data_IF_592482131127
#
_entry.id   IF_592482131127
#
_cell.length_a   1.000
_cell.length_b   1.000
_cell.length_c   1.000
_cell.angle_alpha   90.00
_cell.angle_beta   90.00
_cell.angle_gamma   90.00
#
_symmetry.space_group_name_H-M   'P 1'
#
loop_
_entity.id
_entity.type
_entity.pdbx_description
1 polymer ?
#
# COMPACT_ATOMS: atom_id res chain seq x y z
N UNK A 1 -9.24 -24.92 -1.78
CA UNK A 1 -8.37 -23.70 -1.67
C UNK A 1 -8.86 -23.01 -0.69
N UNK A 2 -8.50 -22.52 0.34
CA UNK A 2 -9.17 -21.20 1.04
C UNK A 2 -8.00 -19.94 1.50
N UNK A 3 -8.20 -19.04 0.93
CA UNK A 3 -7.61 -17.78 0.79
C UNK A 3 -8.32 -16.65 1.83
N UNK A 4 -7.33 -16.43 2.75
CA UNK A 4 -7.76 -15.54 3.63
C UNK A 4 -7.16 -14.02 3.27
N UNK A 5 -8.00 -13.59 2.82
CA UNK A 5 -7.40 -11.96 1.95
C UNK A 5 -8.01 -10.45 2.78
N UNK A 6 -7.06 -9.93 2.92
CA UNK A 6 -7.08 -8.30 3.88
C UNK A 6 -5.70 -7.54 3.10
N UNK A 7 -6.25 -6.15 2.88
CA UNK A 7 -5.42 -5.31 2.31
C UNK A 7 -3.86 -5.29 3.71
N UNK A 8 -4.18 -5.55 4.72
CA UNK A 8 -3.50 -5.74 6.06
C UNK A 8 -3.27 -7.02 6.28
N UNK A 9 -3.15 -7.92 5.92
CA UNK A 9 -2.67 -9.03 6.27
C UNK A 9 -1.11 -9.11 5.83
N UNK A 10 -0.68 -10.19 6.09
CA UNK A 10 0.92 -10.66 6.17
C UNK A 10 1.33 -12.01 6.15
N UNK A 11 1.87 -12.61 5.27
CA UNK A 11 2.19 -14.12 5.44
C UNK A 11 2.51 -14.17 6.47
N UNK A 12 2.61 -15.58 7.75
CA UNK A 12 2.71 -16.05 8.42
C UNK A 12 1.74 -15.59 9.60
N UNK A 13 1.28 -14.33 9.43
CA UNK A 13 0.19 -14.00 10.90
C UNK A 13 -1.05 -14.99 11.08
N UNK A 14 -1.55 -15.25 12.41
CA UNK A 14 -2.92 -15.78 12.25
C UNK A 14 -4.04 -14.71 12.34
N UNK A 15 -4.87 -14.79 12.31
CA UNK A 15 -6.11 -13.70 12.42
C UNK A 15 -7.00 -14.46 12.48
N UNK A 16 -8.18 -13.09 13.26
CA UNK A 16 -9.27 -13.79 13.84
C UNK A 16 -9.99 -14.61 12.68
N UNK A 17 -10.64 -15.83 13.38
CA UNK A 17 -10.95 -16.60 12.77
C UNK A 17 -10.47 -17.63 12.00
N UNK A 18 -9.23 -17.77 12.22
CA UNK A 18 -8.11 -18.89 11.54
C UNK A 18 -8.17 -19.32 13.20
N UNK A 19 -8.05 -20.96 12.62
CA UNK A 19 -7.90 -21.82 13.64
C UNK A 19 -6.13 -21.77 13.70
N UNK A 20 -5.71 -21.75 15.11
CA UNK A 20 -4.01 -22.12 15.23
C UNK A 20 -3.97 -23.19 15.21
N UNK A 21 -3.41 -24.08 13.97
CA UNK A 21 -3.18 -24.74 13.89
C UNK A 21 -1.57 -24.85 13.62
N UNK A 22 -0.88 -26.00 13.73
CA UNK A 22 1.05 -26.12 13.59
C UNK A 22 1.06 -26.11 12.05
N UNK A 23 0.32 -26.55 10.95
CA UNK A 23 -0.01 -26.49 10.18
C UNK A 23 -1.60 -26.55 9.24
N UNK A 24 -1.40 -25.98 8.39
CA UNK A 24 -2.61 -25.13 7.22
C UNK A 24 -2.37 -25.67 6.26
N UNK A 25 -2.61 -26.84 5.71
CA UNK A 25 -2.72 -27.65 4.26
C UNK A 25 -3.95 -26.83 3.03
N UNK A 26 -3.27 -26.59 2.19
CA UNK A 26 -4.60 -26.00 1.28
C UNK A 26 -5.20 -24.80 2.01
N UNK A 27 -4.47 -23.52 2.60
CA UNK A 27 -4.90 -22.36 2.93
C UNK A 27 -3.47 -21.64 2.89
N UNK A 28 -3.89 -20.22 2.54
CA UNK A 28 -2.96 -19.05 2.05
C UNK A 28 -3.51 -18.03 2.84
N UNK A 29 -2.47 -17.37 3.69
CA UNK A 29 -3.09 -15.88 3.92
C UNK A 29 -2.56 -14.61 2.99
N UNK A 30 -3.32 -13.79 2.85
CA UNK A 30 -2.72 -12.74 1.41
C UNK A 30 -3.22 -11.91 1.42
N UNK A 31 -2.14 -10.67 1.40
CA UNK A 31 -2.23 -9.17 0.65
C UNK A 31 -2.84 -9.19 -0.72
N UNK A 32 -2.81 -7.71 -0.74
CA UNK A 32 -3.65 -7.48 -2.57
C UNK A 32 -2.96 -8.05 -3.39
N UNK A 33 -1.20 -7.88 -3.23
CA UNK A 33 -0.01 -8.65 -4.20
C UNK A 33 -0.13 -9.88 -4.07
N UNK A 34 -0.09 -10.44 -3.10
CA UNK A 34 0.00 -12.02 -3.21
C UNK A 34 -1.60 -12.62 -3.29
N UNK A 35 -2.61 -11.89 -3.52
CA UNK A 35 -4.01 -12.35 -3.91
C UNK A 35 -4.50 -12.38 -5.38
N UNK A 36 -3.54 -11.08 -6.07
CA UNK A 36 -3.30 -11.09 -7.87
C UNK A 36 -2.40 -12.19 -7.86
N UNK A 37 -1.30 -12.57 -7.16
CA UNK A 37 -0.36 -13.51 -7.65
C UNK A 37 -1.18 -14.79 -7.67
N UNK A 38 -2.10 -14.78 -6.98
CA UNK A 38 -2.76 -16.11 -6.61
C UNK A 38 -3.24 -16.88 -7.87
N UNK A 39 -4.91 -15.45 -8.31
CA UNK A 39 -5.48 -15.70 -8.91
C UNK A 39 -4.98 -15.59 -10.34
N UNK A 40 -3.73 -14.76 -10.72
CA UNK A 40 -3.18 -14.61 -12.27
C UNK A 40 -2.28 -16.30 -12.23
N UNK A 41 -1.56 -16.78 -10.93
CA UNK A 41 -1.38 -18.21 -11.38
C UNK A 41 -2.42 -19.54 -11.93
N UNK A 42 -3.78 -19.26 -10.93
CA UNK A 42 -5.11 -20.03 -11.43
C UNK A 42 -5.18 -19.60 -12.58
N UNK A 43 -5.37 -18.95 -13.08
CA UNK A 43 -5.70 -17.93 -14.18
C UNK A 43 -5.39 -18.33 -15.61
N UNK A 44 -3.64 -18.76 -15.16
CA UNK A 44 -2.43 -19.05 -16.28
C UNK A 44 -2.30 -17.78 -17.21
N UNK A 45 -2.27 -16.62 -15.98
CA UNK A 45 -1.21 -15.64 -16.58
C UNK A 45 -0.09 -15.68 -16.14
N UNK A 46 0.89 -14.77 -16.97
CA UNK A 46 1.68 -14.44 -16.21
C UNK A 46 2.11 -12.95 -16.55
N UNK A 47 2.46 -11.87 -15.92
CA UNK A 47 2.52 -11.01 -15.39
C UNK A 47 3.75 -10.55 -14.74
N UNK A 48 5.15 -9.98 -15.46
CA UNK A 48 6.05 -9.55 -14.96
C UNK A 48 5.98 -8.51 -13.78
N UNK A 49 6.57 -9.17 -12.87
CA UNK A 49 5.92 -8.44 -11.63
C UNK A 49 7.33 -6.82 -11.84
N UNK A 50 7.06 -5.46 -11.80
CA UNK A 50 7.78 -4.30 -12.11
C UNK A 50 8.01 -3.78 -10.46
N UNK A 51 9.55 -3.35 -10.16
CA UNK A 51 9.11 -2.61 -8.87
C UNK A 51 8.49 -0.95 -9.11
N UNK A 52 8.17 -0.77 -7.95
CA UNK A 52 7.40 0.36 -7.85
C UNK A 52 8.52 1.83 -8.61
N UNK A 53 10.09 1.28 -8.09
CA UNK A 53 10.68 2.66 -8.69
C UNK A 53 10.76 2.28 -9.82
N UNK A 54 10.70 1.11 -10.27
CA UNK A 54 11.19 0.92 -12.21
C UNK A 54 9.72 1.92 -12.67
N UNK A 55 8.45 1.54 -12.19
CA UNK A 55 7.44 1.55 -12.96
C UNK A 55 7.46 3.37 -12.24
N UNK A 56 7.78 3.82 -11.07
CA UNK A 56 7.96 5.59 -11.32
C UNK A 56 8.77 6.20 -12.65
N UNK A 57 10.02 5.26 -12.66
CA UNK A 57 10.95 5.91 -13.87
C UNK A 57 10.21 5.76 -14.83
N UNK A 58 9.43 4.75 -15.42
CA UNK A 58 8.63 4.30 -16.81
C UNK A 58 7.63 5.80 -16.99
N UNK A 59 7.01 6.22 -15.73
CA UNK A 59 5.75 7.15 -15.69
C UNK A 59 6.22 8.41 -15.94
N UNK A 60 7.45 8.23 -15.23
CA UNK A 60 8.50 9.84 -14.95
C UNK A 60 8.85 9.89 -16.99
N UNK A 61 9.27 9.73 -17.64
CA UNK A 61 9.68 9.48 -19.00
C UNK A 61 8.38 9.90 -19.60
N UNK A 62 7.28 9.31 -19.42
CA UNK A 62 6.15 10.01 -20.15
C UNK A 62 5.48 11.27 -19.98
N UNK A 63 5.52 11.48 -18.50
CA UNK A 63 5.12 12.94 -17.64
C UNK A 63 6.22 13.90 -17.95
N UNK A 64 7.83 13.60 -19.00
CA UNK A 64 8.32 14.71 -18.95
C UNK A 64 8.41 14.59 -20.50
N UNK A 65 7.95 13.82 -21.13
CA UNK A 65 7.19 13.93 -22.64
C UNK A 65 6.38 14.91 -22.77
N UNK A 66 5.22 14.70 -22.09
CA UNK A 66 3.80 15.37 -22.33
C UNK A 66 4.18 16.72 -21.97
N UNK A 67 4.83 16.79 -20.66
CA UNK A 67 5.35 18.61 -20.17
C UNK A 67 6.08 19.03 -21.18
N UNK A 68 7.06 18.67 -22.10
CA UNK A 68 7.99 19.23 -22.92
C UNK A 68 6.98 19.52 -24.14
N UNK A 69 6.04 18.85 -24.45
CA UNK A 69 4.93 19.01 -25.64
C UNK A 69 3.70 20.39 -25.55
N UNK A 70 3.57 19.90 -24.17
CA UNK A 70 2.85 21.19 -23.41
C UNK A 70 2.89 22.25 -22.34
N UNK A 71 3.94 23.17 -22.79
CA UNK A 71 4.53 23.81 -21.58
C UNK A 71 3.84 25.07 -21.38
N UNK A 72 3.29 25.29 -22.87
CA UNK A 72 2.78 26.64 -23.12
C UNK A 72 1.18 26.34 -23.21
N UNK A 73 0.56 25.28 -22.75
CA UNK A 73 -0.91 25.21 -22.95
C UNK A 73 -1.57 25.73 -21.82
N UNK A 74 -2.61 26.51 -21.58
CA UNK A 74 -3.51 27.22 -20.34
C UNK A 74 -3.98 26.34 -19.76
N UNK A 75 -3.92 25.05 -20.26
CA UNK A 75 -4.99 23.78 -19.52
C UNK A 75 -4.01 23.15 -18.72
N UNK A 76 -2.40 22.84 -19.14
CA UNK A 76 -1.54 22.33 -18.23
C UNK A 76 -1.30 23.18 -16.81
N UNK A 77 -2.22 22.49 -15.52
CA UNK A 77 -2.09 23.27 -14.24
C UNK A 77 -0.75 22.86 -13.70
N UNK A 78 -0.22 21.53 -14.29
CA UNK A 78 0.67 20.83 -13.27
C UNK A 78 1.70 21.21 -14.08
N UNK A 79 2.07 21.66 -14.72
CA UNK A 79 3.46 22.28 -15.59
C UNK A 79 4.68 23.13 -14.57
N UNK A 80 4.14 24.22 -13.61
CA UNK A 80 4.55 24.88 -12.53
C UNK A 80 4.69 23.89 -11.18
N UNK A 81 4.44 23.18 -11.27
CA UNK A 81 4.77 22.14 -10.35
C UNK A 81 6.39 20.86 -10.80
N UNK A 82 5.82 20.80 -12.15
CA UNK A 82 6.87 19.96 -12.72
C UNK A 82 8.13 20.51 -12.83
N UNK A 83 8.11 22.10 -13.11
CA UNK A 83 9.05 22.58 -12.97
C UNK A 83 9.97 22.64 -11.54
N UNK A 84 9.36 22.92 -10.68
CA UNK A 84 9.95 23.06 -9.50
C UNK A 84 10.59 21.42 -9.11
N UNK A 85 9.71 20.64 -8.93
CA UNK A 85 9.96 19.62 -8.95
C UNK A 85 9.73 18.02 -9.92
N UNK A 86 10.01 18.04 -10.54
CA UNK A 86 9.61 17.07 -11.66
C UNK A 86 9.28 15.63 -11.10
N UNK A 87 10.18 15.15 -10.13
CA UNK A 87 10.15 13.40 -9.49
C UNK A 87 9.26 13.78 -8.88
N UNK A 88 8.75 14.75 -8.00
CA UNK A 88 8.09 14.89 -6.78
C UNK A 88 6.46 14.64 -7.50
N UNK A 89 6.33 15.53 -8.56
CA UNK A 89 5.38 15.69 -9.07
C UNK A 89 4.82 14.97 -9.98
N UNK A 90 5.55 13.57 -10.85
CA UNK A 90 5.64 12.77 -11.22
C UNK A 90 5.30 11.65 -10.48
N UNK A 91 5.62 11.44 -9.45
CA UNK A 91 4.98 10.39 -8.32
C UNK A 91 3.70 11.08 -7.65
N UNK A 92 3.34 11.99 -7.64
CA UNK A 92 1.87 12.32 -6.93
C UNK A 92 0.86 11.85 -8.02
N UNK A 93 1.51 12.61 -9.00
CA UNK A 93 0.74 11.79 -10.23
C UNK A 93 0.35 10.46 -10.85
N UNK A 94 1.42 9.42 -10.83
CA UNK A 94 1.05 8.48 -10.09
C UNK A 94 0.37 8.04 -9.43
N UNK A 95 0.29 8.06 -8.32
CA UNK A 95 -0.45 7.75 -7.15
C UNK A 95 -2.15 8.14 -7.80
N UNK A 96 -2.13 9.27 -8.14
CA UNK A 96 -3.86 9.48 -8.28
C UNK A 96 -3.95 8.97 -9.55
N UNK A 97 -3.44 8.75 -10.27
CA UNK A 97 -3.51 7.82 -11.34
C UNK A 97 -3.57 6.14 -10.90
N UNK A 98 -3.03 5.78 -10.02
CA UNK A 98 -3.56 4.55 -9.31
C UNK A 98 -4.69 4.83 -8.60
N UNK A 99 -4.91 5.27 -8.03
CA UNK A 99 -6.25 5.75 -6.93
C UNK A 99 -7.35 5.57 -7.84
N UNK A 100 -7.34 5.99 -8.85
CA UNK A 100 -8.44 6.56 -10.46
C UNK A 100 -8.80 5.55 -10.98
N UNK A 101 -7.15 4.32 -11.11
CA UNK A 101 -7.86 3.15 -11.81
C UNK A 101 -8.06 2.25 -10.66
N UNK A 102 -8.25 2.08 -9.85
CA UNK A 102 -8.59 0.93 -8.87
C UNK A 102 -10.34 1.18 -8.73
N UNK A 103 -10.46 2.20 -8.90
CA UNK A 103 -12.11 2.98 -8.97
C UNK A 103 -12.83 3.06 -10.60
N UNK A 104 -11.98 2.19 -11.19
CA UNK A 104 -12.32 1.35 -13.34
C UNK A 104 -12.27 3.20 -13.65
N UNK A 105 -11.43 3.80 -13.30
CA UNK A 105 -10.87 5.01 -14.33
C UNK A 105 -9.89 4.60 -15.53
N UNK A 106 -10.00 5.34 -16.83
CA UNK A 106 -9.11 4.59 -18.05
C UNK A 106 -9.16 5.82 -18.66
N UNK A 107 -8.18 5.97 -19.49
CA UNK A 107 -7.55 6.75 -20.62
C UNK A 107 -9.04 7.40 -21.50
N UNK A 108 -10.14 6.72 -21.63
CA UNK A 108 -10.99 7.07 -22.34
C UNK A 108 -12.06 7.45 -21.32
N UNK A 109 -12.00 7.92 -20.18
CA UNK A 109 -12.89 8.01 -19.00
C UNK A 109 -13.11 9.58 -19.53
N UNK A 110 -14.23 10.33 -19.47
CA UNK A 110 -14.51 12.07 -19.47
C UNK A 110 -13.80 12.47 -18.51
N UNK A 111 -12.79 13.05 -18.77
CA UNK A 111 -11.77 13.80 -17.64
C UNK A 111 -12.47 15.68 -17.89
N UNK A 112 -13.45 15.82 -16.83
CA UNK A 112 -13.96 16.90 -16.47
C UNK A 112 -13.22 18.04 -16.06
N UNK A 113 -12.03 17.83 -15.18
CA UNK A 113 -10.89 19.21 -14.78
C UNK A 113 -9.83 19.06 -15.62
N UNK A 114 -9.05 20.57 -15.45
CA UNK A 114 -7.90 20.62 -16.04
C UNK A 114 -6.66 19.38 -15.64
N UNK A 115 -6.81 18.92 -14.75
CA UNK A 115 -6.08 18.04 -13.93
C UNK A 115 -6.06 16.75 -14.76
N UNK A 116 -7.37 16.10 -14.33
CA UNK A 116 -7.53 15.25 -15.22
C UNK A 116 -7.58 15.06 -16.53
N UNK A 117 -6.88 16.04 -17.31
CA UNK A 117 -7.25 16.26 -18.88
C UNK A 117 -5.34 15.84 -18.97
N UNK A 118 -4.83 16.48 -17.95
CA UNK A 118 -3.32 16.45 -17.84
C UNK A 118 -3.08 14.87 -17.81
N UNK A 119 -3.37 14.52 -16.70
CA UNK A 119 -3.26 12.95 -16.59
C UNK A 119 -3.86 11.92 -17.39
N UNK A 120 -4.75 12.28 -18.19
CA UNK A 120 -5.44 11.54 -19.61
C UNK A 120 -4.00 11.41 -20.46
N UNK A 121 -3.68 12.81 -20.76
CA UNK A 121 -2.90 12.70 -22.15
C UNK A 121 -1.46 12.25 -21.37
N UNK A 122 -1.46 12.13 -20.44
CA UNK A 122 0.25 11.15 -19.72
C UNK A 122 -0.18 9.70 -19.97
N UNK A 123 -1.62 9.64 -19.86
CA UNK A 123 -1.59 8.25 -19.20
C UNK A 123 -1.71 7.15 -20.94
N UNK A 124 -2.25 8.20 -21.88
CA UNK A 124 -2.20 7.67 -23.09
C UNK A 124 -1.11 7.24 -23.85
N UNK A 125 0.01 7.90 -23.32
CA UNK A 125 1.98 7.44 -23.64
C UNK A 125 2.09 6.28 -22.22
N UNK A 126 1.77 6.43 -21.00
CA UNK A 126 2.13 5.45 -20.32
C UNK A 126 1.33 4.13 -20.72
N UNK A 127 -0.10 4.21 -21.53
CA UNK A 127 -0.57 3.07 -21.42
C UNK A 127 0.45 1.97 -22.58
N UNK A 128 0.87 2.58 -23.47
CA UNK A 128 1.62 1.92 -25.10
C UNK A 128 2.84 1.59 -24.30
N UNK A 129 3.12 1.66 -22.84
CA UNK A 129 4.91 1.20 -22.28
C UNK A 129 4.25 -0.15 -21.00
N UNK A 130 3.02 -0.33 -21.35
CA UNK A 130 2.29 -1.04 -19.88
C UNK A 130 3.12 -1.97 -19.96
N UNK A 131 3.71 -2.02 -18.12
CA UNK A 131 4.34 -3.19 -17.36
C UNK A 131 3.35 -3.49 -16.42
N UNK A 132 2.86 -4.66 -16.64
CA UNK A 132 2.60 -5.01 -15.15
C UNK A 132 2.03 -4.38 -13.94
N UNK A 133 1.90 -3.13 -13.92
CA UNK A 133 1.33 -2.76 -12.57
C UNK A 133 -0.45 -3.04 -12.57
N UNK A 134 -0.71 -2.42 -10.65
CA UNK A 134 -1.67 -3.77 -10.36
C UNK A 134 -3.13 -3.46 -11.01
N UNK A 135 -3.46 -2.39 -11.86
CA UNK A 135 -4.55 -1.98 -12.56
C UNK A 135 -4.91 -2.95 -13.80
N UNK A 136 -3.29 -2.91 -14.53
CA UNK A 136 -3.07 -3.98 -15.70
C UNK A 136 -3.42 -5.27 -15.25
N UNK A 137 -2.75 -6.19 -14.57
CA UNK A 137 -2.84 -7.40 -13.34
C UNK A 137 -4.35 -7.49 -13.17
N UNK A 138 -5.19 -6.60 -12.86
CA UNK A 138 -6.71 -6.69 -12.11
C UNK A 138 -7.78 -7.02 -13.80
N UNK A 139 -7.29 -5.73 -14.73
CA UNK A 139 -7.60 -5.72 -15.58
C UNK A 139 -7.69 -7.05 -16.53
N UNK A 140 -6.38 -7.41 -16.59
CA UNK A 140 -6.17 -8.86 -16.99
C UNK A 140 -6.97 -10.11 -16.37
N UNK A 141 -7.00 -10.10 -15.31
CA UNK A 141 -7.61 -10.78 -14.42
C UNK A 141 -9.21 -10.77 -14.72
N UNK A 142 -9.58 -9.85 -15.10
CA UNK A 142 -11.15 -9.57 -14.91
C UNK A 142 -11.57 -10.20 -16.58
N UNK A 143 -10.41 -9.98 -17.57
CA UNK A 143 -10.74 -10.52 -18.44
C UNK A 143 -11.09 -11.76 -18.81
N UNK A 144 -9.63 -12.48 -18.22
CA UNK A 144 -9.53 -14.07 -18.55
C UNK A 144 -10.51 -14.50 -17.73
N UNK A 145 -11.40 -14.09 -16.63
CA UNK A 145 -12.56 -14.61 -15.83
C UNK A 145 -13.75 -14.39 -16.89
N UNK A 146 -13.91 -13.33 -17.80
CA UNK A 146 -14.87 -13.78 -18.64
C UNK A 146 -14.75 -14.35 -19.68
N UNK A 147 -13.40 -14.92 -20.01
CA UNK A 147 -13.21 -15.68 -21.34
C UNK A 147 -13.19 -17.13 -20.77
N UNK A 148 -12.48 -17.53 -19.51
CA UNK A 148 -12.59 -18.41 -19.58
C UNK A 148 -13.60 -18.73 -17.99
N UNK A 149 -14.48 -20.03 -17.82
CA UNK A 149 -15.00 -20.89 -17.18
C UNK A 149 -14.35 -21.69 -16.63
N UNK A 150 -14.49 -21.84 -14.95
CA UNK A 150 -14.37 -23.29 -14.37
C UNK A 150 -13.16 -23.28 -13.56
N UNK A 151 -12.24 -22.17 -13.71
CA UNK A 151 -11.04 -21.98 -13.21
C UNK A 151 -10.90 -21.66 -11.20
N UNK A 152 -12.00 -21.09 -10.65
CA UNK A 152 -12.31 -20.98 -9.73
C UNK A 152 -13.03 -21.73 -8.93
N UNK A 153 -13.55 -22.98 -9.30
CA UNK A 153 -14.68 -23.82 -8.46
C UNK A 153 -14.42 -23.96 -7.56
N UNK A 154 -13.03 -24.70 -7.12
CA UNK A 154 -12.55 -24.97 -5.59
C UNK A 154 -11.74 -23.72 -5.00
N UNK A 155 -12.03 -22.62 -4.83
CA UNK A 155 -11.45 -21.76 -4.44
C UNK A 155 -12.44 -20.77 -3.21
N UNK A 156 -12.09 -20.78 -1.97
CA UNK A 156 -12.96 -19.91 -1.35
C UNK A 156 -12.01 -18.68 -0.64
N UNK A 157 -12.56 -18.06 -0.32
CA UNK A 157 -12.05 -16.46 -0.38
C UNK A 157 -12.72 -15.98 0.78
N UNK A 158 -12.06 -16.29 2.20
CA UNK A 158 -12.12 -15.22 3.13
C UNK A 158 -12.29 -13.99 4.11
N UNK A 159 -13.07 -12.95 3.81
CA UNK A 159 -12.73 -11.33 4.24
C UNK A 159 -13.11 -11.50 5.56
N UNK A 160 -12.66 -10.69 6.13
CA UNK A 160 -12.65 -9.79 7.63
C UNK A 160 -13.95 -8.46 7.40
N UNK A 161 -14.04 -8.39 6.05
CA UNK A 161 -15.51 -7.22 5.91
C UNK A 161 -16.22 -7.45 4.81
N UNK A 162 -17.19 -6.63 4.71
CA UNK A 162 -18.09 -7.05 3.91
C UNK A 162 -17.63 -7.03 2.22
N UNK A 163 -17.81 -7.55 1.33
CA UNK A 163 -17.25 -6.70 0.08
C UNK A 163 -17.68 -6.31 -0.75
N UNK A 164 -18.67 -5.27 -0.24
CA UNK A 164 -19.34 -3.98 -0.41
C UNK A 164 -18.36 -3.10 0.04
N UNK A 165 -17.69 -3.22 0.59
CA UNK A 165 -16.67 -2.18 1.37
C UNK A 165 -15.02 -2.11 0.37
N UNK A 166 -14.90 -3.10 -0.59
CA UNK A 166 -13.72 -3.28 -1.63
C UNK A 166 -13.72 -2.09 -2.71
N UNK A 167 -12.73 -1.97 -2.71
CA UNK A 167 -12.76 -0.86 -4.59
C UNK A 167 -13.80 -1.56 -6.00
N UNK A 168 -14.45 -0.96 -6.59
CA UNK A 168 -15.41 -1.14 -7.33
C UNK A 168 -14.29 -2.11 -8.42
N UNK A 169 -13.44 -2.27 -8.55
CA UNK A 169 -12.28 -3.31 -9.44
C UNK A 169 -12.38 -4.76 -9.06
N UNK A 170 -12.11 -4.59 -7.36
CA UNK A 170 -12.36 -6.14 -6.78
C UNK A 170 -13.15 -6.31 -6.78
N UNK A 171 -14.51 -5.66 -6.65
CA UNK A 171 -16.34 -6.24 -6.48
C UNK A 171 -16.27 -6.62 -7.81
N UNK A 172 -15.47 -6.33 -8.69
CA UNK A 172 -15.85 -6.86 -9.95
C UNK A 172 -15.39 -8.25 -10.49
N UNK A 173 -13.71 -8.22 -9.75
CA UNK A 173 -13.35 -9.67 -9.72
C UNK A 173 -13.73 -10.52 -8.69
N UNK A 174 -14.35 -9.85 -7.77
CA UNK A 174 -15.02 -11.32 -6.98
C UNK A 174 -16.08 -11.50 -7.50
N UNK A 175 -17.21 -11.19 -7.59
CA UNK A 175 -18.42 -11.07 -8.64
C UNK A 175 -17.89 -12.13 -9.48
N UNK A 176 -17.52 -12.54 -10.49
CA UNK A 176 -16.81 -12.82 -11.63
C UNK A 176 -16.31 -14.11 -10.94
N UNK A 177 -15.19 -13.88 -10.06
CA UNK A 177 -14.88 -15.22 -9.41
C UNK A 177 -16.02 -16.38 -8.68
N UNK A 178 -16.67 -15.81 -8.14
CA UNK A 178 -18.30 -16.13 -7.59
C UNK A 178 -19.03 -16.96 -8.97
N UNK A 179 -19.24 -15.85 -10.21
CA UNK A 179 -19.85 -16.90 -11.01
C UNK A 179 -18.92 -17.74 -11.71
N UNK A 180 -17.62 -17.85 -11.79
CA UNK A 180 -16.96 -19.01 -12.14
C UNK A 180 -17.15 -20.24 -11.45
N UNK A 181 -17.51 -20.02 -9.69
CA UNK A 181 -17.89 -21.30 -8.83
C UNK A 181 -16.71 -20.73 -7.67
N UNK A 182 -16.55 -20.18 -7.57
CA UNK A 182 -15.74 -19.67 -6.22
C UNK A 182 -16.78 -19.17 -4.74
N UNK A 183 -16.14 -19.50 -3.87
CA UNK A 183 -17.39 -18.98 -2.66
C UNK A 183 -16.40 -18.28 -2.35
N UNK A 184 -17.43 -16.87 -1.58
CA UNK A 184 -16.99 -16.07 -0.62
C UNK A 184 -17.73 -16.25 1.08
N UNK A 185 -16.59 -16.03 1.74
CA UNK A 185 -16.87 -16.45 3.41
C UNK A 185 -16.74 -15.08 3.82
N UNK A 186 -17.46 -14.25 4.35
CA UNK A 186 -16.81 -13.21 5.54
C UNK A 186 -16.83 -13.74 7.16
N UNK A 187 -16.00 -13.12 7.52
CA UNK A 187 -15.74 -13.54 8.76
C UNK A 187 -16.36 -13.29 10.10
N UNK A 188 -17.01 -14.38 10.86
CA UNK A 188 -18.56 -13.59 11.82
C UNK A 188 -17.31 -13.32 12.80
N UNK A 189 -17.02 -11.93 12.85
CA UNK A 189 -16.91 -11.53 14.50
C UNK A 189 -17.94 -12.09 15.53
N UNK A 190 -17.53 -12.65 16.90
CA UNK A 190 -18.88 -13.15 18.06
C UNK A 190 -18.97 -11.74 18.44
N UNK A 191 -20.08 -11.72 18.49
CA UNK A 191 -20.81 -10.59 18.88
C UNK A 191 -20.55 -10.35 20.55
N UNK A 192 -20.00 -9.17 21.14
CA UNK A 192 -19.64 -8.93 22.95
C UNK A 192 -21.13 -9.36 22.94
N UNK A 193 -21.10 -10.44 23.97
CA UNK A 193 -22.18 -10.93 25.15
C UNK A 193 -21.68 -10.21 26.03
N UNK A 194 -23.21 -9.62 26.46
CA UNK A 194 -23.21 -8.26 27.58
C UNK A 194 -24.16 -7.01 27.71
N UNK A 195 -24.36 -6.50 29.18
CA UNK A 195 -25.40 -5.42 28.92
C UNK A 195 -24.01 -4.38 29.27
N UNK A 196 -22.94 -4.41 29.08
CA UNK A 196 -21.80 -3.18 29.79
C UNK A 196 -20.93 -2.32 28.45
N UNK A 197 -20.80 -1.57 28.97
CA UNK A 197 -20.69 -0.23 27.90
C UNK A 197 -19.97 -0.34 26.32
N UNK A 198 -19.11 -1.90 26.32
CA UNK A 198 -18.33 -2.39 25.11
C UNK A 198 -19.32 -3.47 24.49
N UNK A 199 -20.37 -3.82 25.11
CA UNK A 199 -21.26 -4.12 24.42
C UNK A 199 -22.16 -3.58 23.77
N UNK A 200 -22.63 -2.32 24.10
CA UNK A 200 -23.88 -0.91 23.62
C UNK A 200 -23.03 -0.08 22.70
N UNK A 201 -21.84 -0.13 23.09
CA UNK A 201 -20.76 0.72 21.56
C UNK A 201 -20.55 -0.17 20.35
N UNK A 202 -20.52 -1.21 20.51
CA UNK A 202 -20.22 -2.21 19.72
C UNK A 202 -21.47 -2.20 18.89
N UNK A 203 -23.10 -2.43 19.37
CA UNK A 203 -24.08 -2.41 18.94
C UNK A 203 -24.52 -0.94 18.15
N UNK A 204 -24.55 -0.08 18.78
CA UNK A 204 -24.34 1.54 18.34
C UNK A 204 -23.34 1.48 17.34
N UNK A 205 -22.25 1.36 17.21
CA UNK A 205 -21.37 1.63 15.64
C UNK A 205 -21.77 0.46 14.54
N UNK A 206 -22.58 -0.53 14.68
CA UNK A 206 -23.05 -1.52 13.73
C UNK A 206 -24.48 -1.42 14.01
N UNK A 207 -25.12 -0.29 14.11
CA UNK A 207 -26.31 -0.04 13.91
C UNK A 207 -26.75 1.04 12.61
N UNK A 208 -27.82 0.79 11.67
CA UNK A 208 -27.91 2.29 10.69
C UNK A 208 -28.89 3.38 11.35
N UNK A 209 -28.46 4.85 11.14
CA UNK A 209 -28.60 5.81 11.61
C UNK A 209 -27.40 6.42 12.88
N UNK A 210 -27.63 7.74 13.15
CA UNK A 210 -26.93 8.45 13.77
C UNK A 210 -27.25 7.96 15.12
N UNK A 211 -26.98 7.27 16.17
CA UNK A 211 -27.74 7.00 17.78
C UNK A 211 -26.52 7.39 18.50
N UNK A 212 -27.08 7.46 20.06
CA UNK A 212 -26.75 8.42 20.98
C UNK A 212 -26.65 7.25 22.01
N UNK A 213 -25.48 7.07 22.66
CA UNK A 213 -25.42 6.37 24.27
C UNK A 213 -25.07 7.01 25.17
N UNK A 214 -25.29 6.62 26.53
CA UNK A 214 -24.52 7.13 27.62
C UNK A 214 -24.33 6.00 28.48
N UNK A 215 -22.69 6.39 28.86
CA UNK A 215 -21.76 5.34 29.58
C UNK A 215 -22.45 5.46 30.93
N UNK A 216 -22.54 3.78 31.07
CA UNK A 216 -22.23 3.68 32.67
C UNK A 216 -21.28 4.02 33.25
N UNK A 217 -21.41 4.60 34.05
CA UNK A 217 -19.96 5.35 35.34
C UNK A 217 -19.26 4.22 36.19
N UNK A 218 -20.05 2.93 36.59
CA UNK A 218 -19.61 2.23 37.28
C UNK A 218 -19.17 0.83 36.57
N UNK A 219 -19.31 1.06 35.46
CA UNK A 219 -18.83 0.08 34.24
C UNK A 219 -17.68 0.52 33.75
N UNK A 220 -16.45 -0.21 33.65
CA UNK A 220 -15.16 0.06 33.70
C UNK A 220 -14.57 -0.60 32.22
N UNK A 221 -15.54 -1.46 31.34
CA UNK A 221 -15.47 -1.79 29.84
C UNK A 221 -15.26 -0.93 29.38
N UNK A 222 -15.12 0.30 29.13
CA UNK A 222 -14.78 1.68 28.17
C UNK A 222 -14.75 2.56 28.96
N UNK A 223 -13.32 3.59 29.15
CA UNK A 223 -13.18 4.64 29.63
C UNK A 223 -12.71 5.52 28.08
N UNK A 224 -12.70 6.70 28.11
CA UNK A 224 -12.64 7.54 27.31
C UNK A 224 -12.38 9.05 27.87
N UNK A 225 -10.78 9.54 27.23
CA UNK A 225 -10.06 10.29 27.74
C UNK A 225 -10.21 11.38 26.87
N UNK A 226 -10.44 12.72 27.18
CA UNK A 226 -10.07 13.60 26.09
C UNK A 226 -9.15 14.59 26.32
N UNK A 227 -8.74 14.75 25.52
CA UNK A 227 -6.87 15.49 25.93
C UNK A 227 -6.75 16.72 24.97
N UNK A 228 -6.42 17.77 25.38
CA UNK A 228 -6.16 18.96 24.70
C UNK A 228 -5.20 18.63 23.76
N UNK A 229 -4.39 18.06 23.36
CA UNK A 229 -3.44 17.61 22.68
C UNK A 229 -2.62 16.36 22.86
N UNK A 230 -1.72 15.51 21.43
CA UNK A 230 -1.45 14.76 21.54
C UNK A 230 -0.27 14.18 22.85
N UNK A 231 0.53 15.46 22.78
CA UNK A 231 1.16 14.80 23.61
C UNK A 231 1.02 14.97 25.36
N UNK A 232 -0.67 15.39 25.61
CA UNK A 232 -0.78 14.72 26.82
C UNK A 232 -1.37 12.89 26.86
N UNK A 233 -1.98 12.86 25.60
CA UNK A 233 -2.28 11.77 25.65
C UNK A 233 -0.70 10.49 25.97
N UNK A 234 0.15 10.89 25.46
CA UNK A 234 1.58 10.19 25.06
C UNK A 234 1.75 10.30 26.48
N UNK A 235 1.82 11.29 27.05
CA UNK A 235 2.36 11.23 28.67
C UNK A 235 1.81 10.58 29.87
N UNK A 236 0.03 9.99 29.58
CA UNK A 236 -0.63 9.09 30.13
C UNK A 236 -0.04 8.10 29.42
N UNK A 237 -0.10 7.69 28.66
CA UNK A 237 0.49 6.21 28.48
C UNK A 237 1.67 6.27 28.86
N UNK A 238 2.60 7.00 28.69
CA UNK A 238 3.91 6.20 29.50
C UNK A 238 3.75 6.83 31.22
N UNK A 239 3.18 6.92 31.91
CA UNK A 239 2.64 7.03 33.42
C UNK A 239 1.58 5.92 33.74
N UNK A 240 1.19 5.24 32.64
CA UNK A 240 0.47 3.66 33.27
C UNK A 240 1.29 2.59 33.41
N UNK A 241 0.76 1.83 34.52
CA UNK A 241 1.67 0.37 34.57
C UNK A 241 2.29 -0.27 33.24
N UNK A 242 3.47 -0.55 33.00
CA UNK A 242 3.47 -1.39 32.07
C UNK A 242 2.73 -2.50 31.00
N UNK A 243 2.12 -3.11 32.53
CA UNK A 243 0.61 -4.28 32.67
C UNK A 243 -0.39 -3.57 32.32
N UNK A 244 -0.89 -2.13 32.17
CA UNK A 244 -2.10 -1.67 31.79
C UNK A 244 -2.96 -2.05 30.56
N UNK A 245 -1.91 -2.60 29.40
CA UNK A 245 -3.26 -2.43 28.22
C UNK A 245 -2.42 -4.02 27.79
N UNK A 246 -2.96 -4.96 27.32
CA UNK A 246 -2.46 -6.00 26.26
C UNK A 246 -2.24 -5.66 24.98
N UNK A 247 -3.29 -5.10 24.80
CA UNK A 247 -2.34 -3.68 23.19
C UNK A 247 -2.65 -2.39 23.21
N UNK A 248 -1.62 -1.95 22.44
CA UNK A 248 -1.88 -0.44 22.34
C UNK A 248 -2.14 -0.17 20.81
N UNK A 249 -2.66 0.63 20.16
CA UNK A 249 -2.99 1.09 18.64
C UNK A 249 -2.85 2.70 18.66
N UNK A 250 -1.52 2.97 18.23
CA UNK A 250 -1.19 4.89 18.12
C UNK A 250 -1.05 5.21 16.79
N UNK A 251 -1.34 6.34 16.15
CA UNK A 251 -0.60 6.91 14.79
C UNK A 251 0.65 7.13 14.79
N UNK A 252 1.02 7.44 16.24
CA UNK A 252 2.20 8.04 16.20
C UNK A 252 2.98 7.25 17.34
N UNK A 253 3.63 6.23 17.29
CA UNK A 253 4.62 5.64 17.73
C UNK A 253 6.09 6.22 18.47
N UNK A 254 6.78 7.45 17.53
CA UNK A 254 7.77 8.17 18.21
C UNK A 254 7.70 9.01 19.09
N UNK A 255 6.44 9.08 19.41
CA UNK A 255 6.26 10.39 20.21
C UNK A 255 5.89 9.27 21.90
N UNK A 256 5.54 8.59 21.86
CA UNK A 256 5.40 7.19 22.83
C UNK A 256 6.51 6.89 23.27
N UNK A 257 7.38 6.20 22.42
CA UNK A 257 8.67 5.61 22.42
C UNK A 257 9.66 6.80 23.12
N UNK A 258 9.69 8.33 23.09
CA UNK A 258 10.34 9.33 23.34
C UNK A 258 10.07 9.47 24.92
N UNK A 259 8.52 9.63 25.46
CA UNK A 259 7.86 9.48 26.78
C UNK A 259 8.76 8.36 27.64
N UNK A 260 8.56 6.98 27.11
CA UNK A 260 8.85 5.74 27.90
C UNK A 260 10.24 6.11 28.11
N UNK A 261 11.31 6.73 27.14
CA UNK A 261 12.47 7.20 27.57
C UNK A 261 12.49 7.44 28.54
N UNK A 262 11.84 8.72 28.62
CA UNK A 262 12.07 9.87 29.40
C UNK A 262 11.95 8.96 30.64
N UNK A 263 10.83 8.43 30.80
CA UNK A 263 10.32 7.74 32.40
C UNK A 263 11.03 6.51 32.49
N UNK A 264 12.12 6.37 31.59
CA UNK A 264 13.10 5.03 32.00
C UNK A 264 12.33 3.58 31.85
N UNK A 265 11.03 3.32 31.13
CA UNK A 265 10.16 2.63 30.42
C UNK A 265 11.18 1.97 29.12
N UNK A 266 10.48 0.55 29.16
CA UNK A 266 10.87 -0.22 27.99
C UNK A 266 10.01 0.41 27.09
N UNK A 267 10.87 0.99 25.54
CA UNK A 267 10.12 1.34 24.41
C UNK A 267 9.29 0.32 23.51
N UNK A 268 8.06 0.94 22.77
CA UNK A 268 7.75 -0.60 22.02
C UNK A 268 8.32 -0.73 21.04
N UNK A 269 9.67 -0.20 20.54
CA UNK A 269 10.09 -0.75 19.47
C UNK A 269 9.67 -0.76 17.96
N UNK A 270 8.97 -0.15 17.94
CA UNK A 270 8.33 0.35 16.66
C UNK A 270 8.90 1.80 15.84
N UNK A 271 9.83 2.68 16.82
CA UNK A 271 9.96 3.66 15.90
C UNK A 271 11.99 2.86 16.19
N UNK A 272 11.97 2.11 15.80
CA UNK A 272 13.53 1.21 16.05
C UNK A 272 13.83 1.34 14.74
N UNK A 273 14.69 2.09 14.49
CA UNK A 273 15.27 2.09 12.44
C UNK A 273 15.22 0.54 12.85
N UNK A 274 15.24 0.06 11.00
CA UNK A 274 15.83 -1.16 10.96
C UNK A 274 17.04 -2.12 11.60
N UNK A 275 16.94 -3.15 12.49
CA UNK A 275 18.53 -3.31 13.39
C UNK A 275 19.25 -4.01 12.35
N UNK A 276 19.05 -3.87 10.62
CA UNK A 276 20.30 -5.04 10.21
C UNK A 276 21.44 -3.63 9.95
N UNK A 277 22.49 -4.05 10.56
CA UNK A 277 23.57 -2.94 10.28
C UNK A 277 23.95 -2.80 9.21
N UNK A 278 24.03 -1.28 8.78
CA UNK A 278 24.45 -0.82 7.58
C UNK A 278 25.02 -1.43 6.61
N UNK A 279 26.10 -1.96 7.16
CA UNK A 279 26.95 -2.97 5.99
C UNK A 279 26.49 -3.84 5.82
N UNK A 280 25.20 -4.45 5.99
CA UNK A 280 24.47 -6.11 5.85
C UNK A 280 23.20 -5.29 4.62
N UNK A 281 22.72 -4.02 5.54
CA UNK A 281 22.24 -3.21 3.99
C UNK A 281 22.80 -2.74 3.13
N UNK A 282 23.90 -2.54 3.09
CA UNK A 282 24.90 -2.41 1.82
C UNK A 282 25.29 -3.36 0.86
N UNK A 283 25.47 -4.58 1.89
CA UNK A 283 25.42 -5.80 0.83
C UNK A 283 24.38 -6.25 0.08
N UNK A 284 23.37 -6.57 0.72
CA UNK A 284 22.05 -6.80 -0.27
C UNK A 284 21.65 -6.02 -1.21
N UNK A 285 21.77 -4.73 -1.14
CA UNK A 285 21.33 -3.44 -2.08
C UNK A 285 22.99 -3.61 -3.58
N UNK A 286 24.15 -4.09 -2.49
CA UNK A 286 24.91 -4.35 -4.04
C UNK A 286 24.47 -5.52 -4.53
N UNK A 287 24.23 -7.04 -4.02
CA UNK A 287 23.60 -7.77 -4.60
C UNK A 287 22.84 -7.84 -5.16
N UNK A 288 21.70 -6.72 -4.87
CA UNK A 288 19.95 -6.75 -5.94
C UNK A 288 21.01 -5.93 -7.05
N UNK A 289 21.84 -5.20 -6.92
CA UNK A 289 22.81 -4.29 -8.27
C UNK A 289 23.23 -5.01 -9.13
N UNK A 290 23.55 -6.72 -9.32
CA UNK A 290 23.95 -7.58 -10.03
C UNK A 290 22.70 -8.16 -10.97
N UNK A 291 21.56 -8.08 -10.21
CA UNK A 291 20.27 -8.40 -11.04
C UNK A 291 20.52 -7.50 -12.27
N UNK A 292 19.53 -7.91 -13.15
CA UNK A 292 18.94 -7.69 -15.01
C UNK A 292 17.60 -7.92 -14.56
N UNK A 293 17.06 -6.91 -15.28
CA UNK A 293 17.52 -5.53 -15.45
C UNK A 293 17.55 -4.62 -14.01
N UNK A 294 18.76 -3.59 -13.94
CA UNK A 294 19.02 -3.07 -13.22
C UNK A 294 18.10 -2.26 -12.22
N UNK A 295 17.98 -2.42 -11.32
CA UNK A 295 17.10 -2.34 -9.91
C UNK A 295 17.50 -0.75 -9.92
N UNK A 296 16.74 0.68 -10.40
CA UNK A 296 17.32 2.10 -9.73
C UNK A 296 17.24 2.41 -8.30
N UNK A 297 16.21 1.82 -7.60
CA UNK A 297 15.73 1.47 -6.26
C UNK A 297 16.92 1.05 -5.74
N UNK A 298 17.06 0.07 -5.53
CA UNK A 298 18.87 -0.63 -5.08
C UNK A 298 19.67 0.24 -4.75
N UNK A 299 19.67 0.93 -6.56
CA UNK A 299 20.93 1.94 -6.37
C UNK A 299 20.53 3.03 -5.91
N UNK A 300 19.89 3.99 -5.65
CA UNK A 300 19.49 4.69 -5.55
C UNK A 300 19.83 4.62 -3.97
N UNK A 301 19.48 3.25 -2.75
CA UNK A 301 19.56 3.13 -1.49
C UNK A 301 21.00 3.19 -1.56
N UNK A 302 21.62 2.30 -2.60
CA UNK A 302 23.27 1.59 -2.38
C UNK A 302 24.34 3.19 -2.19
N UNK A 303 23.99 3.98 -3.41
CA UNK A 303 23.65 5.79 -3.12
C UNK A 303 23.93 6.51 -1.86
N UNK A 304 22.93 6.35 -1.25
CA UNK A 304 22.36 6.98 -0.22
C UNK A 304 23.30 6.51 1.17
N UNK A 305 23.38 5.33 1.40
CA UNK A 305 24.05 4.42 2.00
C UNK A 305 25.11 5.48 2.67
N UNK A 306 25.18 5.45 4.21
CA UNK A 306 26.33 5.96 4.94
C UNK A 306 27.80 5.38 4.50
N UNK A 307 27.79 4.33 4.70
CA UNK A 307 29.22 3.33 4.60
C UNK A 307 29.44 2.92 2.90
N UNK A 308 28.50 3.79 2.18
CA UNK A 308 29.06 3.58 0.53
C UNK A 308 30.21 3.41 0.05
N UNK A 309 31.13 2.38 -0.78
CA UNK A 309 32.65 2.84 -0.91
C UNK A 309 32.92 3.96 -2.08
N UNK A 310 31.58 4.55 -2.68
CA UNK A 310 32.45 5.50 -3.19
C UNK A 310 32.12 7.42 -2.87
N UNK A 311 32.73 7.83 -2.99
CA UNK A 311 33.36 9.34 -2.27
C UNK A 311 31.76 10.08 -2.21
N UNK A 312 31.51 10.34 -1.06
CA UNK A 312 30.18 11.17 -0.85
C UNK A 312 29.88 12.06 -2.12
N UNK A 313 30.58 12.71 -2.69
CA UNK A 313 30.61 13.82 -3.57
C UNK A 313 30.33 13.22 -4.96
N UNK A 314 30.96 11.96 -4.79
CA UNK A 314 30.30 11.38 -6.72
C UNK A 314 29.07 10.80 -6.56
N UNK A 315 28.67 9.83 -5.05
CA UNK A 315 27.24 9.82 -5.24
C UNK A 315 26.65 10.49 -4.57
N UNK A 316 26.57 10.93 -4.38
CA UNK A 316 25.30 12.03 -4.32
C UNK A 316 24.69 13.15 -5.40
N UNK A 317 25.65 13.81 -6.07
CA UNK A 317 25.97 13.90 -8.09
C UNK A 317 25.25 12.72 -8.52
N UNK A 318 25.48 11.42 -8.48
CA UNK A 318 25.21 10.61 -9.43
C UNK A 318 23.60 10.88 -8.68
N UNK A 319 23.13 10.58 -7.86
CA UNK A 319 21.74 9.90 -7.24
C UNK A 319 21.04 11.14 -7.24
N UNK A 320 21.55 12.42 -7.23
CA UNK A 320 20.73 13.69 -8.18
C UNK A 320 20.40 14.05 -9.62
N UNK A 321 21.71 13.46 -10.05
CA UNK A 321 21.61 12.88 -11.78
C UNK A 321 20.31 11.97 -12.23
N UNK A 322 20.30 10.55 -11.49
CA UNK A 322 19.62 9.74 -11.51
C UNK A 322 17.97 10.04 -11.62
N UNK A 323 17.60 10.87 -10.32
CA UNK A 323 16.54 11.17 -9.41
C UNK A 323 16.25 12.29 -10.77
N UNK A 324 17.04 13.02 -11.59
CA UNK A 324 16.63 14.57 -12.44
C UNK A 324 16.29 13.24 -13.73
N UNK A 325 17.00 12.42 -14.40
CA UNK A 325 16.73 11.96 -15.59
C UNK A 325 16.13 10.77 -15.82
N UNK A 326 15.63 10.22 -14.12
CA UNK A 326 14.66 8.97 -14.31
C UNK A 326 14.79 7.80 -15.13
N UNK A 327 16.22 7.45 -14.42
CA UNK A 327 16.36 6.38 -14.96
C UNK A 327 18.40 6.27 -15.49
N UNK A 328 19.20 4.95 -15.63
CA UNK A 328 20.75 4.38 -15.74
C UNK A 328 21.08 5.02 -17.10
N UNK A 329 20.14 4.61 -18.39
CA UNK A 329 20.09 4.52 -19.32
C UNK A 329 19.90 5.83 -19.76
N UNK A 330 19.82 6.68 -19.42
CA UNK A 330 19.97 8.18 -20.09
C UNK A 330 21.31 8.56 -20.54
N UNK A 331 21.25 9.13 -21.87
CA UNK A 331 22.02 9.95 -22.55
C UNK A 331 23.21 10.97 -21.59
N UNK A 332 22.35 11.58 -20.79
CA UNK A 332 23.31 12.29 -20.09
C UNK A 332 24.34 11.38 -18.95
N UNK A 333 23.59 10.51 -18.49
CA UNK A 333 24.94 9.39 -17.96
C UNK A 333 26.10 9.05 -17.96
N UNK A 334 25.71 8.47 -19.86
CA UNK A 334 27.03 7.80 -20.58
C UNK A 334 27.54 8.78 -21.25
N UNK A 335 27.72 10.34 -21.19
CA UNK A 335 28.33 11.25 -21.91
C UNK A 335 29.63 11.64 -20.85
N UNK A 336 29.95 10.65 -19.87
CA UNK A 336 30.95 11.53 -19.46
C UNK A 336 31.69 9.90 -18.97
#
# INVERSE_FOLDING_TARGET
>A
MRIFFSFDYKAGMAYLGMKQQPVMMDTQVVDINKLLDFLELRLGLHTVSVSDTDRLVAYFKCVREYMSTHKTDADNQLYGSYTISPLATSREMLKWRDALAVCGWTKDTPAPSRRLKVLQGVEQLFAANERGDMSTRQRNIINRLKEKKGMMKDVTIVLPYDVELLHPVLKEIFALAVEDGALIEQIVIPAIEGNNNLAQLKMLLTAEGAQSMTLDPEDDSVRIWNFKDDMQAEELLALLPDDAFDVTIQPNTKLTDNYLRMMGKPVTGSSVANSAPQIIQLFFTGVALMARPLNVGALMQWLYAPMSPLPGNIRYRLAERLARTGGWCSKEIDER
#
